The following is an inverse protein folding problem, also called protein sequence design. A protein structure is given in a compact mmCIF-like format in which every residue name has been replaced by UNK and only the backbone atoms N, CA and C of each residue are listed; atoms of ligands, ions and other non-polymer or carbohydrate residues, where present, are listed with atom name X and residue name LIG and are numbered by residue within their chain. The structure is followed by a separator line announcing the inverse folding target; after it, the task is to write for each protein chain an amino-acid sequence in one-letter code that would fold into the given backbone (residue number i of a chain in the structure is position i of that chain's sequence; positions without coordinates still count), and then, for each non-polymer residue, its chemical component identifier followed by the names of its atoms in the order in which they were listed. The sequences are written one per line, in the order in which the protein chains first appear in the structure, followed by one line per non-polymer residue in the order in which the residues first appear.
data_IF_262137575423
#
_entry.id   IF_262137575423
#
_cell.length_a   1.000
_cell.length_b   1.000
_cell.length_c   1.000
_cell.angle_alpha   90.00
_cell.angle_beta   90.00
_cell.angle_gamma   90.00
#
_symmetry.space_group_name_H-M   'P 1'
#
loop_
_entity.id
_entity.type
_entity.pdbx_description
1 polymer ?
#
# COMPACT_ATOMS: atom_id res chain seq x y z
N UNK A 1 71.98 4.64 9.48
CA UNK A 1 70.62 3.80 10.53
C UNK A 1 69.67 3.53 9.54
N UNK A 2 69.47 2.38 9.48
CA UNK A 2 68.16 1.94 8.20
C UNK A 2 67.00 2.03 8.57
N UNK A 3 66.12 2.56 8.68
CA UNK A 3 64.62 2.48 9.10
C UNK A 3 64.05 1.27 8.30
N UNK A 4 64.23 0.62 9.36
CA UNK A 4 62.51 -0.84 8.75
C UNK A 4 61.02 -0.17 8.82
N UNK A 5 60.59 0.03 7.49
CA UNK A 5 58.97 -0.32 7.82
C UNK A 5 58.90 -1.45 7.94
N UNK A 6 57.55 -1.67 8.53
CA UNK A 6 57.19 -2.89 8.74
C UNK A 6 55.55 -2.33 8.61
N UNK A 7 54.84 -3.04 7.35
CA UNK A 7 53.39 -2.71 6.98
C UNK A 7 52.57 -4.33 8.01
N UNK A 8 51.72 -3.14 9.01
CA UNK A 8 50.68 -3.98 9.79
C UNK A 8 49.43 -4.56 9.12
N UNK A 9 49.56 -5.61 8.62
CA UNK A 9 48.24 -6.13 8.26
C UNK A 9 46.90 -6.25 8.86
N UNK A 10 46.12 -5.39 8.86
CA UNK A 10 45.16 -5.55 9.90
C UNK A 10 43.80 -6.92 8.81
N UNK A 11 43.68 -7.34 9.50
CA UNK A 11 42.74 -8.72 9.21
C UNK A 11 41.43 -8.17 9.26
N UNK A 12 39.96 -7.46 8.74
CA UNK A 12 38.95 -7.78 9.13
C UNK A 12 38.25 -9.28 9.20
N UNK A 13 37.85 -9.85 10.28
CA UNK A 13 36.80 -10.82 10.68
C UNK A 13 35.21 -10.49 9.96
N UNK A 14 34.98 -10.27 8.78
CA UNK A 14 33.60 -10.72 8.64
C UNK A 14 33.22 -12.01 9.55
N UNK A 15 32.13 -11.09 10.35
CA UNK A 15 31.26 -12.28 10.76
C UNK A 15 30.13 -12.16 9.82
N UNK A 16 29.64 -13.43 9.33
CA UNK A 16 28.08 -13.56 9.07
C UNK A 16 27.56 -13.60 10.14
N UNK A 17 26.54 -13.01 10.15
CA UNK A 17 25.47 -12.98 10.79
C UNK A 17 24.20 -14.02 10.25
N UNK A 18 23.95 -15.30 10.62
CA UNK A 18 22.91 -16.16 10.03
C UNK A 18 21.75 -15.00 9.98
N UNK A 19 21.36 -14.91 8.44
CA UNK A 19 19.97 -14.16 8.68
C UNK A 19 18.88 -15.89 8.65
N UNK A 20 18.26 -15.54 10.03
CA UNK A 20 17.21 -16.82 9.91
C UNK A 20 15.88 -15.85 8.79
N UNK A 21 15.99 -16.81 8.33
CA UNK A 21 14.68 -17.01 7.03
C UNK A 21 13.19 -16.91 7.94
N UNK A 22 12.60 -15.76 7.82
CA UNK A 22 11.04 -16.06 8.02
C UNK A 22 10.70 -17.99 7.15
N UNK A 23 9.88 -18.15 8.22
CA UNK A 23 9.14 -19.51 7.24
C UNK A 23 8.46 -19.54 6.70
N UNK A 24 8.52 -19.66 5.57
CA UNK A 24 7.64 -19.43 4.06
C UNK A 24 6.38 -19.99 4.42
N UNK A 25 6.01 -20.75 5.76
CA UNK A 25 4.66 -21.03 6.26
C UNK A 25 3.35 -20.53 6.47
N UNK A 26 2.52 -20.31 5.11
CA UNK A 26 1.84 -19.11 5.42
C UNK A 26 0.30 -20.28 6.58
N UNK A 27 0.30 -19.34 7.94
CA UNK A 27 -0.72 -19.85 8.67
C UNK A 27 -1.80 -20.39 7.91
N UNK A 28 -2.20 -21.33 8.38
CA UNK A 28 -3.84 -22.43 7.94
C UNK A 28 -5.04 -22.18 8.48
N UNK A 29 -6.04 -21.62 8.26
CA UNK A 29 -6.98 -21.39 9.14
C UNK A 29 -7.92 -23.15 9.18
N UNK A 30 -9.42 -22.81 9.91
CA UNK A 30 -9.55 -24.29 10.56
C UNK A 30 -10.30 -25.26 9.24
N UNK A 31 -10.23 -25.02 7.73
CA UNK A 31 -10.53 -25.40 6.45
C UNK A 31 -9.36 -25.91 6.10
N UNK A 32 -7.97 -25.73 6.28
CA UNK A 32 -6.86 -25.58 5.86
C UNK A 32 -6.50 -24.31 4.87
N UNK A 33 -7.20 -23.77 4.46
CA UNK A 33 -7.06 -22.46 3.64
C UNK A 33 -6.15 -21.36 4.06
N UNK A 34 -5.32 -20.35 3.67
CA UNK A 34 -4.65 -19.52 4.01
C UNK A 34 -5.16 -18.72 5.02
N UNK A 35 -5.13 -18.83 6.22
CA UNK A 35 -5.64 -17.88 7.34
C UNK A 35 -5.07 -15.79 7.16
N UNK A 36 -6.28 -15.71 7.07
CA UNK A 36 -6.40 -14.02 6.73
C UNK A 36 -6.37 -13.33 8.08
N UNK A 37 -7.17 -14.26 8.87
CA UNK A 37 -7.51 -13.09 10.35
C UNK A 37 -6.24 -12.34 10.61
N UNK A 38 -6.28 -11.02 11.00
CA UNK A 38 -5.56 -10.25 11.37
C UNK A 38 -5.64 -8.78 11.48
N UNK A 39 -4.57 -8.04 11.08
CA UNK A 39 -4.34 -6.05 10.98
C UNK A 39 -3.65 -6.28 9.76
N UNK A 40 -4.24 -5.71 8.71
CA UNK A 40 -3.76 -5.53 7.63
C UNK A 40 -3.76 -3.83 6.84
N UNK A 41 -2.69 -3.69 6.13
CA UNK A 41 -2.60 -2.46 5.48
C UNK A 41 -1.76 -2.25 4.42
N UNK A 42 -2.07 -1.54 2.79
CA UNK A 42 -1.97 -1.46 1.92
C UNK A 42 -0.76 -0.63 1.96
N UNK A 43 0.82 -1.01 1.97
CA UNK A 43 1.61 0.08 1.83
C UNK A 43 2.06 0.40 0.41
N UNK A 44 2.21 1.65 0.56
CA UNK A 44 2.24 2.58 -1.00
C UNK A 44 1.29 3.76 -0.73
N UNK A 45 1.43 3.93 -2.69
CA UNK A 45 0.64 5.35 -2.91
C UNK A 45 -0.84 5.38 -3.48
N UNK A 46 -0.92 3.86 -3.61
CA UNK A 46 -1.51 3.09 -4.31
C UNK A 46 -3.65 3.69 -4.18
N UNK A 47 -3.56 4.40 -3.06
CA UNK A 47 -4.83 5.41 -2.31
C UNK A 47 -4.99 6.33 -3.38
N UNK A 48 -3.63 6.92 -4.07
CA UNK A 48 -3.93 8.26 -4.80
C UNK A 48 -4.37 8.37 -6.66
N UNK A 49 -3.47 6.86 -6.64
CA UNK A 49 -3.86 5.87 -8.43
C UNK A 49 -3.51 4.89 -8.18
N UNK A 50 -3.82 3.88 -8.95
CA UNK A 50 -3.81 2.92 -8.98
C UNK A 50 -2.45 2.23 -10.44
N UNK A 51 -2.84 3.24 -11.02
CA UNK A 51 -1.55 3.34 -12.05
C UNK A 51 -0.17 4.37 -11.76
N UNK A 52 0.88 3.55 -12.31
CA UNK A 52 2.09 4.64 -12.05
C UNK A 52 1.74 5.88 -12.22
N UNK A 53 2.29 6.93 -11.40
CA UNK A 53 1.98 8.46 -11.34
C UNK A 53 3.11 9.27 -10.35
N UNK A 54 3.84 10.04 -11.15
CA UNK A 54 4.53 11.10 -10.52
C UNK A 54 4.16 12.29 -9.26
N UNK A 55 4.70 12.38 -8.97
CA UNK A 55 4.19 13.67 -8.07
C UNK A 55 3.47 14.24 -8.49
N UNK A 56 2.69 14.94 -7.74
CA UNK A 56 1.52 16.04 -8.31
C UNK A 56 0.94 16.49 -6.78
N UNK A 57 0.43 18.56 -7.19
CA UNK A 57 -0.31 18.97 -6.59
C UNK A 57 -1.55 18.94 -6.01
N UNK A 58 -1.58 19.17 -4.87
CA UNK A 58 -3.10 18.94 -4.09
C UNK A 58 -3.78 19.83 -4.30
N UNK A 59 -5.21 20.63 -3.75
CA UNK A 59 -5.86 21.46 -4.23
C UNK A 59 -4.98 22.45 -3.31
N UNK A 60 -5.27 23.80 -3.69
CA UNK A 60 -4.70 24.75 -3.11
C UNK A 60 -5.16 25.40 -1.68
N UNK A 61 -5.46 25.02 -1.36
CA UNK A 61 -6.50 25.19 0.10
C UNK A 61 -5.42 24.06 0.72
N UNK A 62 -5.05 23.41 0.53
CA UNK A 62 -4.96 22.27 1.46
C UNK A 62 -2.89 22.22 1.43
N UNK A 63 -2.62 23.14 0.48
CA UNK A 63 -1.21 23.02 0.48
C UNK A 63 -0.51 22.02 0.39
N UNK A 64 0.50 21.84 0.57
CA UNK A 64 1.60 20.29 0.85
C UNK A 64 0.76 18.74 1.25
N UNK A 65 -0.41 19.18 2.36
CA UNK A 65 -1.19 17.68 2.99
C UNK A 65 -1.93 17.39 2.08
N UNK A 66 -2.38 18.36 0.89
CA UNK A 66 -2.99 17.43 -0.03
C UNK A 66 -2.76 16.90 -1.32
N UNK A 67 -0.76 17.47 -1.17
CA UNK A 67 0.54 17.26 -1.97
C UNK A 67 0.12 15.27 -2.79
N UNK A 68 0.34 15.66 -3.92
CA UNK A 68 0.03 13.57 -4.41
C UNK A 68 1.51 13.33 -4.39
N UNK A 69 1.97 11.89 -3.79
CA UNK A 69 2.97 11.42 -3.69
C UNK A 69 3.33 10.38 -4.89
N UNK A 70 4.59 10.47 -5.19
CA UNK A 70 5.10 9.71 -6.23
C UNK A 70 4.68 8.03 -6.35
N UNK A 71 4.51 7.56 -6.71
CA UNK A 71 4.27 5.78 -6.85
C UNK A 71 4.38 5.06 -7.83
N UNK A 72 4.39 3.91 -7.41
CA UNK A 72 4.53 2.58 -8.61
C UNK A 72 3.07 1.83 -7.96
N UNK A 73 2.74 1.77 -9.65
CA UNK A 73 0.98 1.31 -9.78
C UNK A 73 1.57 -0.24 -9.26
N UNK A 74 0.39 -0.83 -9.01
CA UNK A 74 -0.12 -2.15 -8.39
C UNK A 74 -1.30 -2.68 -9.16
N UNK A 75 -1.12 -2.24 -10.82
CA UNK A 75 -1.98 -3.15 -11.81
C UNK A 75 -0.98 -3.59 -12.41
N UNK A 76 -1.26 -4.76 -12.73
CA UNK A 76 -0.75 -6.31 -13.45
C UNK A 76 -0.95 -5.67 -15.08
N UNK A 77 0.40 -4.92 -15.25
CA UNK A 77 0.74 -4.74 -17.02
C UNK A 77 0.81 -3.52 -17.12
N UNK A 78 0.21 -2.44 -15.86
CA UNK A 78 0.73 -1.29 -16.03
C UNK A 78 -0.27 -0.13 -16.04
N UNK A 79 -1.66 -0.35 -17.20
CA UNK A 79 -2.69 0.44 -17.08
C UNK A 79 -3.74 -0.42 -16.84
N UNK A 80 -4.90 0.48 -16.36
CA UNK A 80 -6.53 -0.14 -16.24
C UNK A 80 -6.67 -0.35 -17.67
N UNK A 81 -7.18 -1.54 -18.04
CA UNK A 81 -7.87 -1.47 -19.41
C UNK A 81 -9.16 -0.77 -19.84
N UNK A 82 -9.35 0.45 -19.56
CA UNK A 82 -10.20 1.44 -19.54
C UNK A 82 -10.73 1.94 -21.05
N UNK A 83 -12.10 1.95 -21.33
CA UNK A 83 -12.73 2.66 -22.88
C UNK A 83 -12.29 3.85 -22.80
N UNK A 84 -12.07 4.30 -23.87
CA UNK A 84 -11.54 6.00 -23.68
C UNK A 84 -12.52 6.90 -22.94
N UNK A 85 -13.90 6.60 -23.04
CA UNK A 85 -14.61 7.60 -22.17
C UNK A 85 -14.72 7.10 -20.79
N UNK A 86 -14.15 6.18 -20.52
CA UNK A 86 -13.98 5.65 -19.31
C UNK A 86 -12.50 6.32 -18.59
N UNK A 87 -11.35 6.42 -19.57
CA UNK A 87 -10.76 6.89 -19.01
C UNK A 87 -11.04 8.63 -19.33
N UNK A 88 -11.55 9.26 -20.22
CA UNK A 88 -11.91 10.95 -19.82
C UNK A 88 -12.66 10.82 -18.58
N UNK A 89 -13.45 9.96 -18.22
CA UNK A 89 -14.41 10.22 -16.81
C UNK A 89 -13.26 10.22 -15.46
N UNK A 90 -12.66 9.45 -15.76
CA UNK A 90 -11.62 9.02 -14.66
C UNK A 90 -10.72 10.07 -14.40
N UNK A 91 -10.24 11.19 -15.37
CA UNK A 91 -9.51 12.20 -15.47
C UNK A 91 -9.89 13.36 -14.77
N UNK A 92 -11.77 13.24 -15.43
CA UNK A 92 -12.57 14.25 -15.07
C UNK A 92 -13.18 13.92 -13.88
N UNK A 93 -13.44 13.00 -12.78
CA UNK A 93 -13.23 12.64 -11.39
C UNK A 93 -11.99 13.50 -10.55
N UNK A 94 -10.66 13.24 -10.95
CA UNK A 94 -9.83 13.09 -10.32
C UNK A 94 -9.40 14.91 -10.42
N UNK A 95 -9.58 15.35 -11.21
CA UNK A 95 -9.99 17.17 -11.01
C UNK A 95 -10.54 17.68 -10.66
N UNK A 96 -12.11 17.22 -10.35
CA UNK A 96 -12.87 17.70 -9.67
C UNK A 96 -13.14 16.48 -8.15
N UNK A 97 -12.08 16.14 -7.94
CA UNK A 97 -12.40 15.19 -6.55
C UNK A 97 -12.49 16.20 -5.76
N UNK A 98 -12.17 17.37 -4.84
CA UNK A 98 -12.74 17.64 -3.77
C UNK A 98 -14.10 17.97 -4.12
N UNK A 99 -14.61 17.70 -4.92
CA UNK A 99 -16.17 18.14 -5.12
C UNK A 99 -16.97 16.57 -5.33
N UNK A 100 -16.21 15.50 -6.00
CA UNK A 100 -17.09 14.22 -6.85
C UNK A 100 -16.59 12.80 -5.62
N UNK A 101 -14.99 13.21 -4.99
CA UNK A 101 -15.02 12.04 -4.18
C UNK A 101 -15.46 12.01 -3.09
N UNK A 102 -16.43 10.67 -2.46
CA UNK A 102 -16.64 10.86 -1.25
C UNK A 102 -15.85 10.60 0.28
N UNK A 103 -14.46 10.50 -0.03
CA UNK A 103 -13.46 10.88 1.02
C UNK A 103 -13.70 12.13 1.46
N UNK A 104 -13.37 13.05 0.16
CA UNK A 104 -13.47 14.80 0.43
C UNK A 104 -15.12 15.11 1.39
N UNK A 105 -15.76 14.28 1.29
CA UNK A 105 -17.24 14.57 1.96
C UNK A 105 -17.36 13.77 3.29
N UNK A 106 -16.39 13.10 3.72
CA UNK A 106 -16.09 12.09 4.97
C UNK A 106 -17.43 10.82 4.72
N UNK A 107 -17.84 10.78 3.28
CA UNK A 107 -18.44 9.26 3.39
C UNK A 107 -17.68 7.64 3.23
N UNK A 108 -18.38 6.83 3.65
CA UNK A 108 -17.45 5.83 3.82
C UNK A 108 -17.50 5.24 2.06
N UNK A 109 -16.04 4.72 1.69
CA UNK A 109 -15.28 4.36 0.53
C UNK A 109 -15.67 2.96 0.09
N UNK A 110 -16.11 3.07 -1.01
CA UNK A 110 -16.55 1.49 -1.50
C UNK A 110 -14.63 1.04 -1.56
N UNK A 111 -15.23 -0.34 -1.75
CA UNK A 111 -14.28 -1.35 -2.38
C UNK A 111 -13.63 -1.53 -3.53
N UNK A 112 -12.70 -0.90 -4.08
CA UNK A 112 -11.02 -1.30 -3.12
C UNK A 112 -10.13 -0.23 -2.87
N UNK A 113 -11.17 0.91 -3.24
CA UNK A 113 -10.81 2.17 -2.95
C UNK A 113 -10.31 2.04 -1.03
N UNK A 114 -11.31 1.35 0.24
CA UNK A 114 -11.02 0.96 1.27
C UNK A 114 -10.09 0.50 1.63
N UNK A 115 -10.17 -0.37 0.69
CA UNK A 115 -8.24 -1.23 1.12
C UNK A 115 -7.27 -0.60 1.15
N UNK A 116 -7.02 0.31 -0.34
CA UNK A 116 -6.12 1.28 -0.05
C UNK A 116 -5.79 2.06 0.68
N UNK A 117 -6.67 2.66 1.25
CA UNK A 117 -6.61 3.60 2.20
C UNK A 117 -5.30 3.52 3.35
N UNK A 118 -4.56 4.54 3.61
CA UNK A 118 -3.19 4.83 4.14
C UNK A 118 -3.76 4.19 5.90
N UNK A 119 -4.70 3.47 5.53
CA UNK A 119 -5.42 3.31 7.25
C UNK A 119 -5.04 1.55 7.50
N UNK A 120 -4.75 1.06 9.00
CA UNK A 120 -4.98 -0.45 8.63
C UNK A 120 -6.40 -1.13 9.09
N UNK A 121 -6.81 -1.85 8.27
CA UNK A 121 -8.08 -2.72 8.53
C UNK A 121 -7.70 -3.96 9.17
N UNK A 122 -8.91 -4.63 9.71
CA UNK A 122 -8.95 -5.75 10.55
C UNK A 122 -10.08 -7.22 9.13
N UNK A 123 -9.34 -8.07 9.17
CA UNK A 123 -10.03 -9.14 8.47
C UNK A 123 -10.43 -10.04 9.67
N UNK A 124 -11.47 -10.74 9.82
CA UNK A 124 -12.12 -11.37 10.36
C UNK A 124 -13.03 -12.77 9.43
N UNK A 125 -11.92 -13.79 9.51
CA UNK A 125 -12.35 -14.80 8.47
C UNK A 125 -12.65 -16.02 9.42
N UNK A 126 -14.39 -16.11 9.48
CA UNK A 126 -15.25 -16.76 10.09
C UNK A 126 -15.46 -18.65 9.26
N UNK A 127 -16.08 -19.31 9.39
CA UNK A 127 -16.54 -20.51 8.74
C UNK A 127 -17.48 -20.37 7.34
N UNK A 128 -18.37 -19.36 7.22
CA UNK A 128 -18.93 -18.62 6.30
C UNK A 128 -19.15 -17.51 5.72
N UNK A 129 -18.27 -17.04 6.35
CA UNK A 129 -18.19 -15.90 5.99
C UNK A 129 -16.82 -14.71 6.00
N UNK A 130 -16.42 -13.92 5.55
CA UNK A 130 -14.93 -12.98 5.89
C UNK A 130 -15.78 -11.66 6.31
N UNK A 131 -15.49 -10.82 7.23
CA UNK A 131 -15.80 -9.25 7.47
C UNK A 131 -14.41 -8.54 7.42
N UNK A 132 -14.22 -7.64 6.84
CA UNK A 132 -13.43 -6.71 6.38
C UNK A 132 -13.82 -5.47 7.35
N UNK A 133 -13.08 -5.29 8.54
CA UNK A 133 -13.24 -3.90 9.22
C UNK A 133 -12.57 -2.30 8.83
N UNK A 134 -12.60 -1.46 7.59
CA UNK A 134 -11.58 -0.72 7.82
C UNK A 134 -11.54 0.44 8.62
N UNK A 135 -10.76 0.65 9.07
CA UNK A 135 -9.94 1.87 10.09
C UNK A 135 -10.64 3.39 9.80
N UNK A 136 -10.91 3.55 8.22
CA UNK A 136 -11.50 4.86 7.80
C UNK A 136 -12.29 4.88 7.72
N UNK A 137 -13.71 5.52 8.63
CA UNK A 137 -14.97 6.04 8.33
C UNK A 137 -16.36 4.81 8.75
N UNK A 138 -15.51 3.53 9.81
CA UNK A 138 -15.86 2.71 10.13
C UNK A 138 -16.56 1.65 9.28
N UNK A 139 -15.55 1.78 7.87
CA UNK A 139 -16.20 1.33 6.50
C UNK A 139 -16.26 -0.27 6.90
N UNK A 140 -17.15 -0.73 6.41
CA UNK A 140 -16.84 -2.61 6.48
C UNK A 140 -17.67 -3.34 5.62
N UNK A 141 -17.51 -4.59 5.40
CA UNK A 141 -17.37 -5.43 3.97
C UNK A 141 -17.94 -7.01 4.64
N UNK A 142 -19.27 -7.44 4.37
CA UNK A 142 -18.99 -9.07 4.75
C UNK A 142 -19.04 -9.27 3.40
N UNK A 143 -17.98 -10.48 3.50
CA UNK A 143 -18.38 -11.63 2.03
C UNK A 143 -18.73 -13.11 2.52
#
# INVERSE_FOLDING_TARGET
MKHLCVPVVTAFLFASAAISAQSDEVPRAWDNHPDLNGIWQAIGTAHWNLEDHPAGPGHPDLGAIGAIPPGQGVVEGGDIPYTPEARQQQQDNFENRMMNDPEAKCFMPGVPRATYMPHPFQIIQGNQKIQVVYGFAEASRTI
#
